data_IF_792264433235
#
_entry.id   IF_792264433235
#
_cell.length_a   1.000
_cell.length_b   1.000
_cell.length_c   1.000
_cell.angle_alpha   90.00
_cell.angle_beta   90.00
_cell.angle_gamma   90.00
#
_symmetry.space_group_name_H-M   'P 1'
#
loop_
_entity.id
_entity.type
_entity.pdbx_description
1 polymer ?
#
# COMPACT_ATOMS: atom_id res chain seq x y z
N UNK A 1 -42.49 20.26 -48.56
CA UNK A 1 -44.13 19.60 -48.90
C UNK A 1 -44.82 19.52 -47.29
N UNK A 2 -45.61 20.79 -47.63
CA UNK A 2 -47.01 20.97 -46.68
C UNK A 2 -47.65 19.71 -46.85
N UNK A 3 -47.56 18.53 -45.73
CA UNK A 3 -48.42 17.74 -45.02
C UNK A 3 -49.73 17.71 -44.72
N UNK A 4 -50.74 18.71 -45.34
CA UNK A 4 -51.92 19.44 -45.13
C UNK A 4 -52.97 17.74 -44.64
N UNK A 5 -53.86 17.88 -43.64
CA UNK A 5 -54.09 16.31 -43.01
C UNK A 5 -55.28 16.11 -43.65
N UNK A 6 -56.04 17.06 -44.49
CA UNK A 6 -56.81 16.66 -46.06
C UNK A 6 -56.11 15.43 -46.99
N UNK A 7 -55.06 15.62 -47.18
CA UNK A 7 -54.29 14.42 -47.65
C UNK A 7 -54.35 12.92 -47.10
N UNK A 8 -54.62 12.91 -45.83
CA UNK A 8 -54.64 11.80 -45.46
C UNK A 8 -56.53 10.90 -44.89
N UNK A 9 -57.10 12.04 -45.82
CA UNK A 9 -58.28 11.06 -44.76
C UNK A 9 -58.91 11.34 -44.06
N UNK A 10 -58.16 11.79 -42.94
CA UNK A 10 -58.08 11.76 -41.45
C UNK A 10 -59.40 12.49 -40.88
N UNK A 11 -60.52 12.39 -40.27
CA UNK A 11 -61.34 12.75 -39.92
C UNK A 11 -61.44 14.05 -38.84
N UNK A 12 -61.55 15.34 -38.58
CA UNK A 12 -61.71 16.28 -37.90
C UNK A 12 -61.37 15.77 -36.26
N UNK A 13 -62.29 14.49 -35.94
CA UNK A 13 -62.23 13.73 -34.91
C UNK A 13 -60.70 12.80 -34.39
N UNK A 14 -60.64 12.56 -35.60
CA UNK A 14 -59.01 11.64 -35.26
C UNK A 14 -58.05 12.31 -35.13
N UNK A 15 -57.79 13.57 -35.65
CA UNK A 15 -56.96 14.70 -35.91
C UNK A 15 -56.68 15.41 -34.45
N UNK A 16 -58.07 15.68 -34.10
CA UNK A 16 -57.47 16.05 -32.44
C UNK A 16 -57.15 14.90 -31.17
N UNK A 17 -57.86 13.94 -31.80
CA UNK A 17 -57.00 12.95 -30.99
C UNK A 17 -56.08 12.72 -31.15
N UNK A 18 -55.19 12.69 -31.95
CA UNK A 18 -53.78 12.42 -32.13
C UNK A 18 -52.64 13.50 -31.87
N UNK A 19 -53.75 15.09 -32.32
CA UNK A 19 -53.02 16.06 -31.61
C UNK A 19 -52.73 15.58 -29.79
N UNK A 20 -54.08 15.19 -29.25
CA UNK A 20 -53.78 15.20 -27.74
C UNK A 20 -53.06 14.23 -27.52
N UNK A 21 -52.67 12.94 -28.18
CA UNK A 21 -51.42 12.06 -27.38
C UNK A 21 -50.37 12.95 -27.99
N UNK A 22 -49.88 13.73 -29.38
CA UNK A 22 -48.54 14.28 -28.86
C UNK A 22 -48.39 15.17 -27.72
N UNK A 23 -49.59 16.10 -27.41
CA UNK A 23 -49.59 17.04 -26.10
C UNK A 23 -49.34 16.42 -25.09
N UNK A 24 -49.78 15.35 -24.67
CA UNK A 24 -49.90 14.25 -23.59
C UNK A 24 -48.60 13.53 -23.43
N UNK A 25 -47.74 13.35 -24.63
CA UNK A 25 -46.17 12.63 -25.02
C UNK A 25 -45.26 13.85 -24.40
N UNK A 26 -45.45 15.20 -24.93
CA UNK A 26 -44.79 16.45 -24.54
C UNK A 26 -45.15 16.16 -23.00
N UNK A 27 -45.64 16.66 -22.47
CA UNK A 27 -46.11 16.65 -21.00
C UNK A 27 -45.90 15.80 -19.98
N UNK A 28 -45.44 14.18 -20.83
CA UNK A 28 -44.40 13.29 -20.18
C UNK A 28 -43.01 13.50 -20.11
N UNK A 29 -42.48 13.80 -21.43
CA UNK A 29 -41.15 14.29 -21.87
C UNK A 29 -40.92 15.23 -20.56
N UNK A 30 -41.73 16.24 -20.32
CA UNK A 30 -41.55 17.25 -19.48
C UNK A 30 -41.56 16.96 -17.99
N UNK A 31 -42.14 15.87 -17.38
CA UNK A 31 -42.00 15.53 -16.00
C UNK A 31 -40.98 14.70 -16.27
N UNK A 32 -40.56 13.89 -17.08
CA UNK A 32 -39.82 12.96 -16.94
C UNK A 32 -38.15 14.09 -16.67
N UNK A 33 -37.91 14.69 -18.05
CA UNK A 33 -36.83 15.67 -17.55
C UNK A 33 -36.82 16.33 -16.25
N UNK A 34 -37.81 16.84 -15.72
CA UNK A 34 -37.89 17.48 -14.88
C UNK A 34 -36.97 16.84 -13.60
N UNK A 35 -38.02 15.33 -13.48
CA UNK A 35 -37.19 14.50 -12.27
C UNK A 35 -35.87 14.03 -12.68
N UNK A 36 -35.18 14.32 -13.83
CA UNK A 36 -34.26 14.04 -14.11
C UNK A 36 -32.97 15.12 -13.81
N UNK A 37 -33.47 16.28 -13.67
CA UNK A 37 -32.77 17.61 -12.93
C UNK A 37 -33.07 17.45 -11.57
N UNK A 38 -33.78 17.45 -10.91
CA UNK A 38 -33.98 17.04 -9.45
C UNK A 38 -32.93 15.90 -9.38
N UNK A 39 -32.99 14.64 -9.86
CA UNK A 39 -32.06 13.81 -9.47
C UNK A 39 -30.57 13.99 -9.92
N UNK A 40 -30.24 14.78 -11.13
CA UNK A 40 -28.96 15.05 -11.10
C UNK A 40 -28.68 16.23 -10.24
N UNK A 41 -29.21 17.01 -9.52
CA UNK A 41 -29.37 18.20 -8.35
C UNK A 41 -28.79 17.27 -7.20
N UNK A 42 -29.59 15.85 -6.85
CA UNK A 42 -29.22 15.48 -5.57
C UNK A 42 -27.81 14.56 -5.80
N UNK A 43 -27.68 13.82 -6.97
CA UNK A 43 -26.29 13.21 -7.19
C UNK A 43 -24.98 14.03 -7.03
N UNK A 44 -25.25 15.56 -7.78
CA UNK A 44 -23.91 16.49 -7.55
C UNK A 44 -23.98 17.19 -6.04
N UNK A 45 -25.11 17.10 -5.18
CA UNK A 45 -24.77 17.42 -3.83
C UNK A 45 -24.22 16.76 -2.79
N UNK A 46 -24.85 14.92 -2.94
CA UNK A 46 -23.97 13.66 -2.60
C UNK A 46 -22.61 13.91 -2.80
N UNK A 47 -22.33 14.20 -4.06
CA UNK A 47 -21.18 13.82 -4.66
C UNK A 47 -20.08 15.12 -3.57
N UNK A 48 -20.58 15.98 -3.70
CA UNK A 48 -20.01 17.47 -2.67
C UNK A 48 -20.02 16.89 -1.26
N UNK A 49 -21.46 16.64 -0.95
CA UNK A 49 -21.13 16.28 0.62
C UNK A 49 -20.12 14.82 1.13
N UNK A 50 -20.03 13.92 0.32
CA UNK A 50 -19.33 13.34 0.08
C UNK A 50 -17.77 13.47 0.19
N UNK A 51 -17.18 14.79 -0.93
CA UNK A 51 -15.58 14.96 -0.67
C UNK A 51 -15.35 15.86 0.44
N UNK A 52 -16.59 16.84 1.29
CA UNK A 52 -16.94 17.41 2.39
C UNK A 52 -16.32 16.52 3.52
N UNK A 53 -16.95 15.36 3.81
CA UNK A 53 -16.71 14.67 4.48
C UNK A 53 -15.43 13.49 4.53
N UNK A 54 -14.58 13.50 3.17
CA UNK A 54 -13.50 13.14 2.96
C UNK A 54 -12.69 14.15 3.89
N UNK A 55 -12.75 15.56 3.07
CA UNK A 55 -11.87 16.38 3.76
C UNK A 55 -11.75 16.62 4.86
N UNK A 56 -12.97 16.06 5.47
CA UNK A 56 -12.93 16.40 7.21
C UNK A 56 -12.10 14.75 7.31
N UNK A 57 -12.41 13.99 7.38
CA UNK A 57 -11.72 12.62 7.91
C UNK A 57 -10.00 12.75 7.71
N UNK A 58 -9.81 13.43 6.49
CA UNK A 58 -8.21 13.61 6.50
C UNK A 58 -7.61 15.05 7.05
N UNK A 59 -8.92 15.99 7.66
CA UNK A 59 -8.01 16.76 8.39
C UNK A 59 -8.00 16.41 9.82
N UNK A 60 -8.95 15.42 10.46
CA UNK A 60 -9.08 14.79 11.21
C UNK A 60 -7.31 13.96 11.80
N UNK A 61 -7.09 13.22 10.24
CA UNK A 61 -6.20 12.01 10.68
C UNK A 61 -5.06 12.58 10.77
N UNK A 62 -4.67 13.98 10.04
CA UNK A 62 -3.46 15.08 10.09
C UNK A 62 -3.56 15.23 11.52
N UNK A 63 -4.43 15.94 12.18
CA UNK A 63 -4.29 16.23 13.26
C UNK A 63 -4.36 15.32 14.75
N UNK A 64 -4.16 13.83 13.83
CA UNK A 64 -4.05 13.32 14.96
C UNK A 64 -2.83 12.38 14.44
N UNK A 65 -2.27 12.49 13.52
CA UNK A 65 -0.81 11.96 12.97
C UNK A 65 0.03 13.18 13.89
N UNK A 66 -0.02 14.75 13.89
CA UNK A 66 0.51 15.65 13.83
C UNK A 66 0.68 15.47 15.81
N UNK A 67 -0.40 15.03 16.34
CA UNK A 67 -0.57 15.00 17.71
C UNK A 67 0.37 14.05 18.20
N UNK A 68 0.20 12.98 17.83
CA UNK A 68 1.27 11.62 17.66
C UNK A 68 2.72 12.10 17.59
N UNK A 69 3.21 12.25 16.73
CA UNK A 69 4.34 13.10 16.42
C UNK A 69 5.00 13.53 17.98
N UNK A 70 4.18 14.61 17.97
CA UNK A 70 4.28 15.36 19.43
C UNK A 70 4.45 14.35 20.25
N UNK A 71 3.71 13.75 21.25
CA UNK A 71 3.90 12.84 21.77
C UNK A 71 5.26 11.99 21.67
N UNK A 72 5.27 11.47 20.45
CA UNK A 72 7.05 10.63 20.51
C UNK A 72 7.71 11.58 20.48
N UNK A 73 7.79 13.33 20.46
CA UNK A 73 9.11 13.84 20.37
C UNK A 73 9.29 14.17 21.84
N UNK A 74 8.28 14.56 22.37
CA UNK A 74 8.59 13.90 23.77
C UNK A 74 9.06 13.52 24.64
N UNK A 75 8.53 12.07 24.11
CA UNK A 75 9.00 10.58 24.80
C UNK A 75 10.69 10.54 24.62
N UNK A 76 11.21 10.62 23.56
CA UNK A 76 11.65 10.77 23.35
C UNK A 76 12.62 11.85 23.68
N UNK A 77 12.53 12.62 24.08
CA UNK A 77 13.36 13.76 24.93
C UNK A 77 13.32 13.18 26.70
N UNK A 78 11.98 12.72 26.67
CA UNK A 78 12.44 11.61 28.45
C UNK A 78 12.87 10.42 28.61
N UNK A 79 13.30 9.81 27.41
CA UNK A 79 14.21 9.36 27.16
C UNK A 79 15.72 9.31 27.59
N UNK A 80 15.94 10.46 26.78
CA UNK A 80 17.40 10.96 26.42
C UNK A 80 17.85 11.70 27.92
N UNK A 81 16.69 12.32 28.74
CA UNK A 81 17.09 12.47 29.95
C UNK A 81 17.34 11.58 30.89
N UNK A 82 16.69 10.34 30.99
CA UNK A 82 16.82 9.16 31.70
C UNK A 82 18.11 9.04 31.27
N UNK A 83 17.92 8.36 30.10
CA UNK A 83 19.79 7.82 29.86
C UNK A 83 20.94 8.78 30.43
N UNK A 84 21.21 10.24 30.13
CA UNK A 84 22.03 11.07 30.93
C UNK A 84 21.79 11.09 32.52
N UNK A 85 20.50 10.86 32.64
CA UNK A 85 20.62 10.57 34.62
C UNK A 85 21.51 9.18 34.64
N UNK A 86 20.73 8.23 34.12
CA UNK A 86 22.07 7.02 34.45
C UNK A 86 23.60 6.92 33.96
N UNK A 87 23.75 7.66 33.12
CA UNK A 87 25.13 7.83 32.84
C UNK A 87 25.84 8.91 33.76
N UNK A 88 25.10 9.92 34.51
CA UNK A 88 25.91 10.80 35.86
C UNK A 88 25.64 9.50 37.02
N UNK A 89 24.69 8.62 37.05
CA UNK A 89 25.46 7.49 37.79
C UNK A 89 26.42 6.90 37.70
N UNK A 90 26.42 6.31 36.69
CA UNK A 90 27.56 5.29 36.56
C UNK A 90 29.39 6.32 36.38
N UNK A 91 28.94 7.64 35.66
CA UNK A 91 30.22 7.82 36.33
C UNK A 91 30.51 8.93 38.09
N UNK A 92 29.49 8.73 38.45
CA UNK A 92 29.39 8.96 39.83
C UNK A 92 29.59 7.81 40.62
N UNK A 93 29.84 6.57 40.28
CA UNK A 93 30.39 5.78 40.56
C UNK A 93 29.50 4.24 41.29
N UNK A 94 27.70 4.77 41.49
CA UNK A 94 26.97 3.89 41.58
C UNK A 94 27.06 2.65 40.77
N UNK A 95 26.63 1.47 41.54
CA UNK A 95 27.21 -0.18 40.88
C UNK A 95 25.61 0.27 40.02
N UNK A 96 25.14 -0.07 38.69
CA UNK A 96 24.32 -0.63 38.18
C UNK A 96 24.06 -1.72 37.81
N UNK A 97 23.83 -2.70 39.35
CA UNK A 97 23.34 -4.19 38.45
C UNK A 97 22.32 -4.26 37.71
N UNK A 98 22.95 -4.52 36.33
CA UNK A 98 22.34 -4.98 34.85
C UNK A 98 23.47 -6.01 34.40
N UNK A 99 22.98 -7.35 35.07
CA UNK A 99 22.52 -8.47 34.76
C UNK A 99 21.19 -8.52 34.69
N UNK A 100 20.97 -8.48 32.96
CA UNK A 100 19.36 -8.42 32.82
C UNK A 100 19.63 -8.08 31.24
N UNK A 101 19.75 -8.99 30.25
CA UNK A 101 19.91 -8.92 29.10
C UNK A 101 20.43 -8.23 28.06
N UNK A 102 21.48 -8.41 27.20
CA UNK A 102 21.79 -7.81 26.21
C UNK A 102 20.73 -7.85 25.37
N UNK A 103 20.27 -6.79 25.23
CA UNK A 103 18.97 -6.00 24.32
C UNK A 103 20.33 -5.06 23.39
N UNK A 104 21.06 -5.19 22.26
CA UNK A 104 21.88 -4.41 21.24
C UNK A 104 21.32 -2.72 21.50
N UNK A 105 21.79 -1.96 22.33
CA UNK A 105 21.72 -0.80 22.60
C UNK A 105 21.41 -0.10 20.52
N UNK A 106 20.20 -0.13 20.32
CA UNK A 106 20.20 0.73 19.06
C UNK A 106 19.87 2.11 19.36
N UNK A 107 21.35 2.85 18.81
CA UNK A 107 21.27 4.32 19.07
C UNK A 107 20.60 4.56 18.64
N UNK A 108 19.29 5.25 19.03
CA UNK A 108 18.35 6.02 18.33
C UNK A 108 19.19 7.81 17.80
N UNK A 109 19.27 7.52 16.28
CA UNK A 109 19.74 8.98 16.14
C UNK A 109 19.19 10.50 16.66
N UNK A 110 20.05 11.20 17.43
CA UNK A 110 19.68 12.49 17.73
C UNK A 110 19.50 12.68 16.04
N UNK A 111 18.72 14.13 16.17
CA UNK A 111 18.13 15.08 15.27
C UNK A 111 19.34 15.24 14.36
N UNK A 112 20.03 15.44 14.72
CA UNK A 112 21.78 15.79 14.32
C UNK A 112 22.96 15.30 13.79
N UNK A 113 22.70 13.88 13.61
CA UNK A 113 24.09 12.88 12.83
C UNK A 113 23.44 12.23 11.75
N UNK A 114 23.76 12.87 10.75
CA UNK A 114 23.68 12.27 9.11
C UNK A 114 24.88 11.05 9.19
N UNK A 115 24.48 9.85 9.53
CA UNK A 115 25.49 8.59 9.17
C UNK A 115 24.75 7.84 8.85
N UNK A 116 24.14 7.40 7.82
CA UNK A 116 24.20 6.03 7.14
C UNK A 116 24.27 6.20 5.65
N UNK A 117 25.31 5.97 5.23
CA UNK A 117 25.51 6.15 3.27
C UNK A 117 25.92 7.28 3.15
N UNK A 118 27.40 7.48 3.05
CA UNK A 118 28.31 8.44 2.59
C UNK A 118 28.38 8.03 1.19
N UNK A 119 27.45 8.69 0.30
CA UNK A 119 27.19 8.78 -1.63
C UNK A 119 28.63 9.94 -1.69
N UNK A 120 29.33 9.57 -1.90
CA UNK A 120 30.07 10.65 -2.39
C UNK A 120 29.64 11.51 -3.54
N UNK A 121 28.62 12.47 -3.36
CA UNK A 121 28.66 13.47 -4.48
C UNK A 121 27.65 14.14 -4.05
N UNK A 122 27.50 15.56 -3.78
CA UNK A 122 26.72 16.58 -3.25
C UNK A 122 25.66 16.99 -3.90
N UNK A 123 25.47 16.46 -5.10
CA UNK A 123 24.77 17.74 -6.10
C UNK A 123 23.31 16.17 -6.58
N UNK A 124 22.96 15.52 -5.90
CA UNK A 124 21.61 14.15 -6.52
C UNK A 124 20.54 14.33 -5.65
N UNK A 125 19.03 14.70 -5.94
CA UNK A 125 17.93 15.04 -5.06
C UNK A 125 17.80 13.12 -4.35
N UNK A 126 18.14 13.71 -3.69
CA UNK A 126 17.53 12.64 -2.28
C UNK A 126 16.51 12.27 -1.95
N UNK A 127 16.24 10.55 -1.88
CA UNK A 127 14.94 9.96 -1.59
C UNK A 127 14.52 8.93 -0.56
N UNK A 128 13.60 9.56 0.60
CA UNK A 128 13.97 9.33 1.65
C UNK A 128 12.15 8.14 1.98
N UNK A 129 12.57 7.31 2.32
CA UNK A 129 11.84 5.83 2.71
C UNK A 129 12.15 5.88 4.13
N UNK A 130 10.62 5.71 4.69
CA UNK A 130 10.34 4.99 6.33
C UNK A 130 9.99 3.81 6.13
N UNK A 131 10.99 2.82 7.13
CA UNK A 131 10.33 1.26 6.63
C UNK A 131 9.69 1.04 8.40
N UNK A 132 8.95 0.05 8.54
CA UNK A 132 8.40 -0.69 9.55
C UNK A 132 9.35 -0.50 10.66
N UNK A 133 10.10 -0.94 10.93
CA UNK A 133 11.25 -1.14 11.97
C UNK A 133 12.08 0.41 12.04
N UNK A 134 11.46 1.97 11.49
CA UNK A 134 11.09 3.07 12.13
C UNK A 134 12.62 3.66 11.12
N UNK A 135 13.40 2.89 10.38
CA UNK A 135 14.34 3.47 9.88
C UNK A 135 13.94 4.35 8.87
N UNK A 136 14.69 5.57 8.40
CA UNK A 136 14.87 6.51 7.19
C UNK A 136 15.91 5.63 6.24
N UNK A 137 15.12 5.45 5.01
CA UNK A 137 16.45 4.79 4.10
C UNK A 137 16.53 6.08 2.92
N UNK A 138 17.79 5.94 2.73
CA UNK A 138 18.41 7.49 1.66
C UNK A 138 18.55 6.44 0.56
N UNK A 139 17.41 6.48 -0.48
CA UNK A 139 17.75 5.89 -1.52
C UNK A 139 18.26 7.10 -2.71
N UNK A 140 19.62 6.75 -3.53
CA UNK A 140 20.55 7.40 -4.72
C UNK A 140 18.98 7.54 -5.73
N UNK A 141 19.46 8.99 -6.30
CA UNK A 141 19.02 9.00 -7.58
C UNK A 141 19.09 7.94 -8.71
N UNK A 142 19.86 7.01 -8.70
CA UNK A 142 20.00 6.08 -9.99
C UNK A 142 18.75 4.83 -9.28
N UNK A 143 19.01 4.91 -7.71
CA UNK A 143 18.29 3.19 -7.08
C UNK A 143 16.90 3.57 -7.66
N UNK A 144 16.51 4.66 -7.11
CA UNK A 144 14.58 5.10 -7.88
C UNK A 144 14.43 4.91 -9.38
N UNK A 145 15.29 4.99 -10.24
CA UNK A 145 15.42 4.94 -11.90
C UNK A 145 14.95 3.57 -12.10
N UNK A 146 15.38 2.64 -10.77
CA UNK A 146 14.92 0.88 -11.49
C UNK A 146 13.68 0.58 -10.60
N UNK A 147 12.65 1.48 -9.77
CA UNK A 147 11.69 1.46 -9.00
C UNK A 147 10.34 2.42 -9.78
N UNK A 148 9.62 2.22 -10.90
CA UNK A 148 8.96 3.14 -11.30
C UNK A 148 8.07 3.39 -10.71
N UNK A 149 7.67 2.50 -9.88
CA UNK A 149 6.20 3.22 -8.84
C UNK A 149 6.99 4.59 -8.03
N UNK A 150 7.76 4.58 -7.36
CA UNK A 150 8.28 5.52 -6.19
C UNK A 150 9.00 6.86 -7.30
N UNK A 151 9.16 6.46 -8.61
CA UNK A 151 9.36 7.43 -9.40
C UNK A 151 8.29 8.57 -9.53
N UNK A 152 7.44 7.35 -10.03
CA UNK A 152 6.23 8.01 -10.22
C UNK A 152 5.16 8.65 -9.42
N UNK A 153 5.12 8.23 -7.59
CA UNK A 153 5.09 8.69 -6.60
C UNK A 153 5.38 10.03 -6.65
N UNK A 154 6.55 10.05 -6.57
CA UNK A 154 7.73 11.18 -6.12
C UNK A 154 7.30 12.65 -7.57
N UNK A 155 7.34 12.18 -8.79
CA UNK A 155 6.85 13.31 -9.92
C UNK A 155 5.21 13.96 -9.57
N UNK A 156 4.59 12.79 -8.67
CA UNK A 156 3.33 13.31 -8.40
C UNK A 156 3.02 14.28 -7.44
N UNK A 157 3.81 14.27 -6.45
CA UNK A 157 4.10 15.23 -5.09
C UNK A 157 4.87 16.41 -5.43
N UNK A 158 5.86 16.07 -6.57
CA UNK A 158 6.44 17.24 -7.20
C UNK A 158 5.46 18.42 -7.65
N UNK A 159 4.74 17.70 -8.43
CA UNK A 159 3.60 18.16 -9.10
C UNK A 159 2.71 19.55 -8.39
N UNK A 160 2.31 18.59 -7.04
CA UNK A 160 1.09 19.29 -5.90
C UNK A 160 2.04 20.30 -5.09
N UNK A 161 3.48 20.19 -4.94
CA UNK A 161 4.39 21.03 -4.21
C UNK A 161 4.85 22.04 -4.96
N UNK A 162 4.70 22.96 -5.34
CA UNK A 162 5.75 24.00 -6.25
C UNK A 162 6.66 24.27 -5.66
N UNK A 163 8.13 24.20 -6.03
CA UNK A 163 9.39 24.09 -5.86
C UNK A 163 9.17 23.62 -4.32
N UNK A 164 9.23 22.60 -3.37
CA UNK A 164 9.29 22.60 -2.59
C UNK A 164 10.98 21.86 -2.10
N UNK A 165 12.03 21.89 -0.84
CA UNK A 165 13.07 22.23 -0.51
C UNK A 165 13.47 20.50 -0.32
N UNK A 166 14.89 20.47 -0.16
CA UNK A 166 15.62 19.54 -0.79
C UNK A 166 15.84 17.85 -0.25
N UNK A 167 14.73 17.82 0.79
CA UNK A 167 14.27 16.59 1.74
C UNK A 167 13.41 16.49 1.96
N UNK A 168 12.63 15.54 0.55
CA UNK A 168 11.01 15.42 0.33
C UNK A 168 10.90 13.78 0.99
N UNK A 169 10.25 13.43 2.46
CA UNK A 169 10.37 12.12 2.77
C UNK A 169 8.57 11.75 2.24
N UNK A 170 8.87 10.23 1.68
CA UNK A 170 7.97 10.16 1.14
C UNK A 170 7.32 8.71 1.72
N UNK A 171 6.12 8.72 2.14
CA UNK A 171 5.61 7.32 3.71
C UNK A 171 4.88 6.13 2.23
N UNK A 172 5.34 5.03 2.13
CA UNK A 172 4.85 4.19 1.29
C UNK A 172 4.32 3.29 2.10
N UNK A 173 2.91 3.08 1.81
CA UNK A 173 2.47 2.03 2.78
C UNK A 173 2.58 0.62 2.48
N UNK A 174 3.92 0.01 2.67
CA UNK A 174 4.31 -1.14 2.92
C UNK A 174 5.04 -1.31 4.13
N UNK A 175 4.54 -2.80 4.66
CA UNK A 175 5.56 -3.13 5.64
C UNK A 175 6.47 -4.17 5.64
N UNK A 176 7.74 -3.25 5.48
CA UNK A 176 8.91 -3.84 5.20
C UNK A 176 10.29 -3.23 6.29
N UNK A 177 10.77 -4.42 6.44
CA UNK A 177 12.05 -4.30 7.16
C UNK A 177 13.36 -3.56 6.43
N UNK A 178 14.31 -2.43 6.77
CA UNK A 178 15.09 -2.22 6.11
C UNK A 178 15.82 -2.99 5.67
N UNK A 179 16.49 -4.10 6.14
CA UNK A 179 17.59 -4.98 5.41
C UNK A 179 16.91 -5.98 3.95
N UNK A 180 15.27 -6.36 4.32
CA UNK A 180 14.55 -6.66 3.11
C UNK A 180 14.81 -5.67 1.70
N UNK A 181 14.33 -4.51 2.20
CA UNK A 181 14.21 -3.58 1.59
C UNK A 181 15.99 -2.98 0.70
N UNK A 182 17.07 -3.44 1.33
CA UNK A 182 18.03 -3.19 0.60
C UNK A 182 18.53 -4.21 -0.32
N UNK A 183 17.81 -5.86 -0.42
CA UNK A 183 17.70 -6.85 -0.44
C UNK A 183 17.12 -6.47 -2.10
N UNK A 184 16.28 -5.90 -2.31
CA UNK A 184 15.20 -5.67 -3.35
C UNK A 184 15.99 -4.79 -4.55
N UNK A 185 16.29 -3.72 -3.57
CA UNK A 185 17.19 -3.03 -4.30
C UNK A 185 18.14 -2.96 -5.14
N UNK A 186 19.15 -4.01 -4.69
CA UNK A 186 19.76 -4.74 -5.27
C UNK A 186 19.42 -5.79 -6.27
N UNK A 187 18.46 -6.08 -6.09
CA UNK A 187 18.04 -7.16 -6.86
C UNK A 187 17.65 -6.41 -7.99
N UNK A 188 16.97 -5.50 -7.93
CA UNK A 188 16.25 -4.18 -9.35
C UNK A 188 17.84 -3.38 -9.91
N UNK A 189 18.74 -3.30 -8.92
CA UNK A 189 20.33 -2.65 -9.60
C UNK A 189 20.20 -3.94 -10.82
N UNK A 190 20.70 -5.16 -10.18
CA UNK A 190 21.56 -6.85 -10.73
C UNK A 190 20.13 -6.43 -12.12
N UNK A 191 18.80 -6.57 -11.46
CA UNK A 191 17.82 -6.57 -13.35
C UNK A 191 18.36 -5.80 -14.47
N UNK A 192 18.27 -4.41 -13.63
CA UNK A 192 18.70 -3.46 -14.97
C UNK A 192 20.27 -3.76 -15.36
N UNK A 193 21.11 -4.39 -14.82
CA UNK A 193 22.64 -4.90 -15.48
C UNK A 193 22.45 -5.60 -16.33
N UNK A 194 22.46 -6.99 -15.71
CA UNK A 194 22.00 -8.10 -16.76
C UNK A 194 20.18 -8.49 -16.77
N UNK A 195 20.02 -9.04 -18.21
CA UNK A 195 19.24 -9.49 -18.39
C UNK A 195 18.34 -10.12 -17.34
N UNK A 196 16.99 -9.64 -16.99
CA UNK A 196 16.66 -10.07 -15.89
C UNK A 196 16.14 -11.42 -15.93
N UNK A 197 16.03 -12.21 -17.07
CA UNK A 197 15.85 -13.48 -17.41
C UNK A 197 16.87 -14.38 -16.50
N UNK A 198 18.14 -13.83 -16.51
CA UNK A 198 19.58 -14.47 -16.09
C UNK A 198 19.67 -14.85 -14.59
N UNK A 199 19.03 -13.64 -13.56
CA UNK A 199 18.80 -14.03 -12.00
C UNK A 199 17.75 -14.80 -11.42
N UNK A 200 18.58 -15.79 -10.68
CA UNK A 200 18.61 -16.17 -10.01
C UNK A 200 17.87 -16.10 -8.07
N UNK A 201 16.54 -16.19 -7.96
CA UNK A 201 16.15 -16.20 -6.49
C UNK A 201 16.82 -17.05 -5.52
N UNK A 202 17.03 -17.77 -5.50
CA UNK A 202 18.07 -18.84 -4.95
C UNK A 202 19.13 -18.23 -4.12
N UNK A 203 19.92 -18.10 -5.55
CA UNK A 203 21.41 -17.57 -5.53
C UNK A 203 20.97 -16.00 -4.71
N UNK A 204 20.26 -15.27 -5.17
CA UNK A 204 20.73 -13.80 -4.74
C UNK A 204 19.62 -14.12 -3.30
N UNK A 205 18.82 -14.28 -3.20
CA UNK A 205 18.52 -14.65 -1.35
C UNK A 205 18.60 -15.65 -1.09
N UNK A 206 19.90 -15.83 -0.30
CA UNK A 206 20.91 -17.23 0.33
C UNK A 206 19.25 -17.15 1.74
N UNK A 207 19.26 -18.40 1.99
CA UNK A 207 19.05 -18.75 3.46
C UNK A 207 17.61 -17.94 3.61
N UNK A 208 16.80 -17.68 2.94
CA UNK A 208 15.51 -16.66 3.06
C UNK A 208 14.45 -17.77 3.64
N UNK A 209 14.06 -16.76 4.95
CA UNK A 209 13.61 -17.28 5.56
C UNK A 209 11.24 -17.36 4.71
N UNK A 210 10.31 -18.12 5.22
CA UNK A 210 9.40 -17.39 4.71
C UNK A 210 8.62 -15.92 5.04
N UNK A 211 8.98 -15.85 6.09
CA UNK A 211 8.44 -14.24 6.71
C UNK A 211 8.83 -13.04 5.33
N UNK A 212 10.44 -13.46 5.11
CA UNK A 212 11.05 -12.60 4.04
C UNK A 212 10.63 -12.66 2.98
N UNK A 213 10.12 -14.00 2.51
CA UNK A 213 9.95 -14.05 1.24
C UNK A 213 8.26 -13.57 1.08
N UNK A 214 7.53 -13.50 1.92
CA UNK A 214 6.29 -12.97 2.20
C UNK A 214 6.44 -11.74 1.96
N UNK A 215 7.31 -11.00 2.79
CA UNK A 215 7.66 -9.55 2.68
C UNK A 215 8.15 -9.10 1.64
N UNK A 216 9.26 -9.65 0.30
CA UNK A 216 9.70 -9.57 -0.52
C UNK A 216 8.74 -9.55 -1.50
N UNK A 217 7.43 -10.31 -1.33
CA UNK A 217 6.05 -10.50 -2.57
C UNK A 217 5.67 -9.29 -2.44
N UNK A 218 5.30 -9.03 -1.12
CA UNK A 218 4.24 -7.97 -0.67
C UNK A 218 4.80 -6.22 -1.19
N UNK A 219 6.40 -6.60 -1.33
CA UNK A 219 7.32 -5.28 -1.27
C UNK A 219 7.38 -4.85 -3.46
N UNK A 220 7.45 -6.32 -3.52
CA UNK A 220 7.46 -6.36 -5.30
C UNK A 220 6.48 -6.57 -5.77
N UNK A 221 4.96 -6.58 -5.42
CA UNK A 221 3.64 -6.18 -5.84
C UNK A 221 3.65 -4.96 -5.76
N UNK A 222 3.63 -4.42 -5.07
CA UNK A 222 3.31 -2.46 -4.34
C UNK A 222 4.50 -2.09 -5.53
N UNK A 223 5.81 -2.33 -5.44
CA UNK A 223 7.22 -1.76 -6.31
C UNK A 223 6.98 -1.99 -7.48
N UNK A 224 6.23 -2.26 -8.57
CA UNK A 224 5.79 -3.08 -9.44
C UNK A 224 6.94 -3.95 -10.30
N UNK A 225 7.44 -5.07 -9.44
CA UNK A 225 8.51 -5.91 -9.58
C UNK A 225 8.02 -7.22 -10.27
N UNK A 226 7.65 -6.98 -11.43
CA UNK A 226 6.84 -8.08 -11.72
C UNK A 226 7.69 -9.61 -11.52
N UNK A 227 8.74 -10.00 -12.02
CA UNK A 227 9.86 -10.94 -11.81
C UNK A 227 10.33 -10.96 -10.71
N UNK A 228 10.87 -10.24 -9.75
CA UNK A 228 10.84 -10.73 -8.31
C UNK A 228 9.52 -10.76 -7.66
N UNK A 229 8.27 -10.87 -8.26
CA UNK A 229 6.86 -11.20 -7.38
C UNK A 229 6.73 -12.66 -7.92
N UNK A 230 6.84 -12.93 -8.81
CA UNK A 230 6.50 -13.99 -9.79
C UNK A 230 8.13 -15.10 -9.15
N UNK A 231 9.52 -14.88 -8.95
CA UNK A 231 9.84 -15.37 -8.38
C UNK A 231 9.80 -15.91 -6.58
N UNK A 232 9.32 -14.72 -6.03
CA UNK A 232 9.55 -14.93 -4.44
C UNK A 232 7.80 -16.17 -4.48
N UNK A 233 6.98 -15.44 -5.49
CA UNK A 233 5.45 -16.15 -5.21
C UNK A 233 5.63 -17.83 -5.47
N UNK A 234 6.74 -18.26 -6.82
CA UNK A 234 7.38 -19.75 -6.63
C UNK A 234 7.82 -20.19 -5.88
N UNK A 235 8.90 -19.54 -5.08
CA UNK A 235 9.76 -20.30 -4.16
C UNK A 235 8.65 -20.21 -2.95
N UNK A 236 7.49 -19.85 -2.33
CA UNK A 236 6.67 -19.55 -1.79
C UNK A 236 5.68 -20.93 -1.51
N UNK A 237 5.05 -20.97 -3.13
CA UNK A 237 4.06 -21.94 -3.57
C UNK A 237 4.94 -23.12 -3.51
N UNK A 238 6.43 -23.80 -3.94
CA UNK A 238 7.62 -25.11 -3.43
C UNK A 238 7.68 -25.27 -2.48
N UNK A 239 7.57 -24.33 -0.97
CA UNK A 239 7.83 -24.78 0.23
C UNK A 239 6.05 -25.16 0.80
N UNK A 240 5.12 -24.78 0.13
CA UNK A 240 4.13 -25.49 0.31
C UNK A 240 3.14 -26.52 -0.41
N UNK A 241 3.48 -26.77 -1.47
CA UNK A 241 3.43 -28.01 -2.29
C UNK A 241 3.50 -29.79 -1.61
N UNK A 242 2.59 -29.98 -1.71
CA UNK A 242 2.60 -31.34 -0.90
C UNK A 242 2.37 -31.73 0.61
N UNK A 243 1.79 -30.15 0.98
CA UNK A 243 1.85 -30.25 2.58
C UNK A 243 0.34 -30.28 2.98
N UNK A 244 0.02 -30.80 4.10
CA UNK A 244 -1.00 -30.96 4.91
C UNK A 244 -1.40 -29.35 4.77
N UNK A 245 -3.03 -28.88 5.20
CA UNK A 245 -3.19 -27.43 5.37
C UNK A 245 -2.54 -27.17 7.21
N UNK A 246 -2.79 -28.41 8.02
CA UNK A 246 -2.00 -28.02 9.41
C UNK A 246 -0.13 -27.44 9.22
N UNK A 247 0.04 -28.81 7.73
CA UNK A 247 1.50 -28.34 8.18
C UNK A 247 2.00 -26.89 7.59
N UNK A 248 1.22 -26.62 6.29
CA UNK A 248 0.98 -25.49 5.63
C UNK A 248 0.95 -23.97 7.19
N UNK A 249 0.20 -24.21 7.29
CA UNK A 249 -0.12 -23.32 8.64
C UNK A 249 0.91 -23.25 9.66
N UNK A 250 1.60 -24.28 9.72
CA UNK A 250 3.02 -24.22 11.08
C UNK A 250 3.87 -23.11 10.04
N UNK A 251 4.38 -23.96 8.79
CA UNK A 251 5.28 -22.87 7.98
C UNK A 251 5.02 -21.71 8.11
N UNK A 252 3.42 -21.09 7.83
CA UNK A 252 3.48 -19.63 7.26
C UNK A 252 3.46 -19.09 8.72
N UNK A 253 3.19 -20.10 10.47
CA UNK A 253 3.17 -19.33 11.66
C UNK A 253 1.65 -18.70 11.72
N UNK A 254 0.68 -19.11 11.24
CA UNK A 254 -0.89 -18.90 11.50
C UNK A 254 -1.43 -19.98 12.11
N UNK A 255 -2.53 -19.15 12.70
CA UNK A 255 -2.94 -20.16 13.54
C UNK A 255 -4.16 -21.51 12.93
N UNK A 256 -3.83 -22.38 12.99
CA UNK A 256 -4.59 -24.02 12.78
C UNK A 256 -6.06 -23.20 12.78
N UNK A 257 -6.60 -22.87 11.72
CA UNK A 257 -8.32 -22.87 11.81
C UNK A 257 -8.73 -23.82 11.63
N UNK A 258 -8.51 -24.87 12.06
CA UNK A 258 -9.54 -26.14 11.21
C UNK A 258 -10.68 -25.36 10.66
N UNK A 259 -11.24 -26.40 9.54
CA UNK A 259 -12.24 -26.18 9.14
C UNK A 259 -13.58 -26.44 9.57
N UNK A 260 -14.58 -25.72 9.39
CA UNK A 260 -15.66 -26.15 9.88
C UNK A 260 -16.16 -26.80 9.34
N UNK A 261 -17.29 -27.83 10.18
CA UNK A 261 -17.64 -29.00 9.70
C UNK A 261 -18.36 -28.76 8.68
N UNK A 262 -19.10 -28.01 7.51
CA UNK A 262 -19.55 -27.45 6.52
C UNK A 262 -18.39 -27.87 5.54
N UNK A 263 -17.27 -27.35 5.70
CA UNK A 263 -15.82 -27.02 4.60
C UNK A 263 -15.02 -28.27 4.66
N UNK A 264 -15.33 -28.99 5.56
CA UNK A 264 -14.92 -30.36 5.92
C UNK A 264 -15.79 -31.62 5.04
N UNK A 265 -16.72 -31.53 4.82
CA UNK A 265 -17.86 -31.98 4.11
C UNK A 265 -17.46 -31.71 2.81
N UNK A 266 -17.54 -30.73 2.23
CA UNK A 266 -17.16 -29.88 0.95
C UNK A 266 -15.28 -30.18 0.72
N UNK A 267 -14.97 -30.61 1.64
CA UNK A 267 -13.64 -31.28 1.06
C UNK A 267 -13.71 -32.91 1.07
N UNK A 268 -14.40 -33.46 1.72
CA UNK A 268 -14.75 -35.11 1.44
C UNK A 268 -15.28 -35.49 0.21
N UNK A 269 -16.06 -34.74 -0.22
CA UNK A 269 -16.71 -34.28 -1.70
C UNK A 269 -15.37 -34.27 -2.95
N UNK A 270 -14.54 -34.20 -2.84
CA UNK A 270 -13.50 -33.96 -3.35
C UNK A 270 -12.27 -35.14 -3.62
N UNK A 271 -12.30 -36.06 -3.59
CA UNK A 271 -11.37 -37.49 -3.34
C UNK A 271 -10.02 -37.18 -4.27
N UNK A 272 -9.55 -36.09 -3.32
CA UNK A 272 -8.05 -36.08 -3.58
C UNK A 272 -7.86 -36.98 -2.82
N UNK A 273 -7.09 -37.91 -4.22
CA UNK A 273 -5.55 -39.25 -3.12
C UNK A 273 -5.21 -38.17 -2.73
N UNK A 274 -5.06 -38.24 -1.10
CA UNK A 274 -3.51 -38.19 -0.28
C UNK A 274 -2.83 -39.32 -0.83
N UNK A 275 -1.46 -39.39 -1.95
CA UNK A 275 -0.86 -40.53 -2.08
C UNK A 275 -0.72 -40.63 -0.68
N UNK A 276 0.08 -42.69 -0.65
CA UNK A 276 -0.13 -42.86 0.84
C UNK A 276 1.63 -42.78 0.86
N UNK A 277 1.52 -41.91 2.19
CA UNK A 277 3.09 -42.45 2.78
C UNK A 277 3.52 -43.70 3.25
N UNK A 278 4.82 -43.71 2.87
CA UNK A 278 5.58 -44.99 2.93
C UNK A 278 6.04 -44.46 4.17
N UNK A 279 6.00 -45.16 5.17
CA UNK A 279 6.95 -45.20 6.39
C UNK A 279 8.86 -45.40 5.82
#
# INVERSE_FOLDING_TARGET
>A
MSWDAETMGMTPEEHLEWMSMDDQEKKKLERKRARNRQAASKCRQKKMDRIKELEDQVLCEKHRGQRLDAELVELNRALENFRRMVDRHSTNGCANNSELGGVATASLPSPLETSTAVCTTPNQARRVLKTIDGQLLVLCADDVKYLSVIENMFVNLKLSNGEAPEEQFVHIPISIQSETMYKIIDWSRAAKKTDESKLDFCQFFPNINIKEAIQILEASLFLGLIKLEKCAAKWIASKLEGKSTSEMAQILEVPNVGLNEESQEQLNQFKLVTPPYFD
#
